data_IF_337909582340
#
_entry.id   IF_337909582340
#
_cell.length_a   1.000
_cell.length_b   1.000
_cell.length_c   1.000
_cell.angle_alpha   90.00
_cell.angle_beta   90.00
_cell.angle_gamma   90.00
#
_symmetry.space_group_name_H-M   'P 1'
#
loop_
_entity.id
_entity.type
_entity.pdbx_description
1 polymer ?
#
# COMPACT_ATOMS: atom_id res chain seq x y z
N UNK A 1 2.92 14.25 3.26
CA UNK A 1 2.15 15.49 2.48
C UNK A 1 3.00 16.45 2.71
N UNK A 2 2.65 17.67 1.98
CA UNK A 2 3.19 18.93 1.99
C UNK A 2 2.28 20.19 1.71
N UNK A 3 2.64 21.30 1.34
CA UNK A 3 1.76 22.25 1.18
C UNK A 3 0.85 23.26 1.94
N UNK A 4 0.65 22.29 3.38
CA UNK A 4 0.41 23.14 4.61
C UNK A 4 1.03 22.36 5.66
N UNK A 5 1.34 22.84 7.41
CA UNK A 5 1.93 23.02 7.87
C UNK A 5 1.25 21.74 8.73
N UNK A 6 2.34 21.39 9.33
CA UNK A 6 1.80 19.97 10.84
C UNK A 6 1.09 20.97 11.61
N UNK A 7 0.71 21.63 11.72
CA UNK A 7 -0.20 22.73 12.66
C UNK A 7 -1.65 22.80 12.16
N UNK A 8 -0.98 23.37 10.61
CA UNK A 8 -2.76 23.21 9.52
C UNK A 8 -3.31 21.91 9.21
N UNK A 9 -2.35 20.96 9.27
CA UNK A 9 -2.83 19.82 9.01
C UNK A 9 -3.77 19.38 10.22
N UNK A 10 -3.25 19.29 11.40
CA UNK A 10 -3.93 18.65 12.75
C UNK A 10 -4.97 19.69 12.77
N UNK A 11 -5.05 21.19 12.52
CA UNK A 11 -5.99 21.88 12.87
C UNK A 11 -7.35 21.38 12.22
N UNK A 12 -7.28 21.10 10.74
CA UNK A 12 -8.28 20.73 10.12
C UNK A 12 -8.72 19.16 10.33
N UNK A 13 -8.03 18.40 10.65
CA UNK A 13 -8.60 17.45 11.60
C UNK A 13 -9.74 17.34 12.87
N UNK A 14 -8.76 18.04 13.47
CA UNK A 14 -9.50 19.02 14.62
C UNK A 14 -10.33 19.40 14.68
N UNK A 15 -10.74 20.20 13.36
CA UNK A 15 -12.43 20.72 13.06
C UNK A 15 -13.18 19.87 12.77
N UNK A 16 -12.82 18.60 11.88
CA UNK A 16 -13.64 17.24 10.98
C UNK A 16 -14.11 16.62 12.49
N UNK A 17 -13.60 16.34 13.44
CA UNK A 17 -13.80 15.57 14.63
C UNK A 17 -14.39 16.63 15.53
N UNK A 18 -14.62 18.42 15.42
CA UNK A 18 -15.19 18.68 16.71
C UNK A 18 -14.30 18.70 17.51
N UNK A 19 -12.86 18.46 17.74
CA UNK A 19 -12.07 18.53 19.12
C UNK A 19 -10.76 19.79 18.64
N UNK A 20 -9.73 19.70 19.44
CA UNK A 20 -8.87 20.65 19.43
C UNK A 20 -7.00 19.83 18.95
N UNK A 21 -6.46 20.71 18.30
CA UNK A 21 -5.49 19.95 17.79
C UNK A 21 -4.01 20.47 19.33
N UNK A 22 -2.95 19.75 19.50
CA UNK A 22 -2.16 19.89 20.47
C UNK A 22 -0.80 19.73 19.81
N UNK A 23 0.10 20.15 20.18
CA UNK A 23 1.53 20.31 20.26
C UNK A 23 1.98 19.38 21.26
N UNK A 24 2.40 18.45 20.54
CA UNK A 24 2.95 17.52 21.89
C UNK A 24 4.96 17.87 22.27
N UNK A 25 5.14 17.67 23.13
CA UNK A 25 6.39 17.92 23.00
C UNK A 25 7.56 16.39 23.36
N UNK A 26 7.32 15.42 23.15
CA UNK A 26 7.49 14.22 23.08
C UNK A 26 8.45 13.50 22.62
N UNK A 27 8.65 14.36 21.24
CA UNK A 27 10.64 14.80 20.78
C UNK A 27 10.51 16.21 19.98
N UNK A 28 11.54 16.91 20.06
CA UNK A 28 11.93 17.67 19.42
C UNK A 28 12.43 17.89 18.75
N UNK A 29 12.62 16.30 17.72
CA UNK A 29 13.24 16.33 16.73
C UNK A 29 11.59 16.18 15.51
N UNK A 30 10.81 15.76 16.18
CA UNK A 30 9.97 15.43 15.06
C UNK A 30 8.60 16.24 15.13
N UNK A 31 8.71 17.05 16.21
CA UNK A 31 7.79 18.01 16.30
C UNK A 31 6.03 17.88 16.43
N UNK A 32 6.06 17.23 17.11
CA UNK A 32 4.34 16.48 17.11
C UNK A 32 3.33 16.78 17.21
N UNK A 33 2.26 16.67 16.45
CA UNK A 33 0.88 17.43 16.49
C UNK A 33 -0.03 16.57 16.71
N UNK A 34 -0.73 16.35 17.86
CA UNK A 34 -1.99 15.53 18.06
C UNK A 34 -3.58 15.50 17.96
N UNK A 35 -4.51 15.44 17.28
CA UNK A 35 -5.28 15.14 17.84
C UNK A 35 -6.45 13.89 18.05
N UNK A 36 -6.63 14.10 18.94
CA UNK A 36 -7.89 13.15 19.37
C UNK A 36 -9.16 12.72 19.01
N UNK A 37 -9.85 11.79 18.35
CA UNK A 37 -11.25 11.80 17.73
C UNK A 37 -12.45 11.49 18.90
N UNK A 38 -13.30 11.18 18.42
CA UNK A 38 -14.51 11.18 19.96
C UNK A 38 -14.32 9.85 20.29
N UNK A 39 -13.53 8.54 19.35
CA UNK A 39 -13.37 7.22 20.28
C UNK A 39 -12.02 7.06 21.45
N UNK A 40 -11.28 8.17 21.41
CA UNK A 40 -10.19 8.36 22.23
C UNK A 40 -8.99 8.37 21.35
N UNK A 41 -8.97 7.70 19.83
CA UNK A 41 -7.95 7.30 19.13
C UNK A 41 -6.96 8.81 18.56
N UNK A 42 -5.69 8.82 18.70
CA UNK A 42 -5.10 9.95 18.37
C UNK A 42 -4.54 9.68 17.01
N UNK A 43 -4.71 10.46 16.28
CA UNK A 43 -3.90 11.01 15.12
C UNK A 43 -2.55 11.67 14.94
N UNK A 44 -1.91 11.59 14.70
CA UNK A 44 -0.36 12.51 15.07
C UNK A 44 0.04 13.05 13.55
N UNK A 45 0.75 14.23 13.57
CA UNK A 45 0.89 14.50 12.89
C UNK A 45 2.19 15.10 12.82
N UNK A 46 3.15 14.17 12.32
CA UNK A 46 4.72 14.26 12.62
C UNK A 46 5.98 14.93 11.55
N UNK A 47 6.84 15.29 11.59
CA UNK A 47 8.00 15.40 10.49
C UNK A 47 8.55 14.57 9.96
N UNK A 48 8.67 14.36 9.10
CA UNK A 48 9.24 13.16 7.91
C UNK A 48 9.98 14.10 7.04
N UNK A 49 11.71 13.56 7.62
CA UNK A 49 13.09 14.49 6.82
C UNK A 49 13.11 13.96 5.04
N UNK A 50 12.50 13.12 5.09
CA UNK A 50 12.61 12.64 3.59
C UNK A 50 11.50 13.32 2.17
N UNK A 51 10.72 14.06 2.66
CA UNK A 51 9.46 14.99 1.84
C UNK A 51 10.35 15.99 1.79
N UNK A 52 10.50 16.58 0.48
CA UNK A 52 10.39 17.82 -0.15
C UNK A 52 9.58 18.71 0.06
N UNK A 53 10.07 19.66 1.16
CA UNK A 53 8.68 20.87 1.52
C UNK A 53 8.26 21.53 0.42
N UNK A 54 7.10 21.98 0.05
CA UNK A 54 6.16 23.07 -0.63
C UNK A 54 5.32 23.85 0.26
N UNK A 55 5.09 24.78 -0.30
CA UNK A 55 4.37 25.81 0.28
C UNK A 55 3.13 26.57 -0.81
N UNK A 56 2.04 27.09 -0.93
CA UNK A 56 1.36 27.87 -1.69
C UNK A 56 1.76 29.23 -1.82
N UNK A 57 2.03 29.53 -2.82
CA UNK A 57 2.03 31.16 -3.08
C UNK A 57 1.20 31.39 -4.29
N UNK A 58 0.31 32.51 -3.75
CA UNK A 58 -0.90 32.64 -4.82
C UNK A 58 -1.36 31.04 -5.44
N UNK A 59 -1.06 30.78 -6.82
CA UNK A 59 -1.81 29.86 -7.51
C UNK A 59 -0.73 28.63 -7.91
N UNK A 60 0.47 29.04 -6.83
CA UNK A 60 1.85 27.81 -7.44
C UNK A 60 2.01 27.13 -6.42
N UNK A 61 2.57 26.13 -5.99
CA UNK A 61 3.28 25.24 -5.34
C UNK A 61 4.86 25.59 -5.33
N UNK A 62 5.87 26.18 -4.05
CA UNK A 62 7.06 26.38 -4.50
C UNK A 62 7.34 25.96 -3.67
N UNK A 63 9.03 25.60 -3.21
CA UNK A 63 9.46 24.93 -2.37
C UNK A 63 9.92 26.04 -1.11
N UNK A 64 9.39 25.26 -0.41
CA UNK A 64 9.24 25.75 1.61
C UNK A 64 10.35 25.61 2.35
N UNK A 65 11.07 26.35 3.01
CA UNK A 65 12.58 26.57 3.74
C UNK A 65 11.58 25.82 4.98
N UNK A 66 10.68 26.26 5.43
CA UNK A 66 10.39 25.89 6.69
C UNK A 66 9.92 24.53 6.71
N UNK A 67 10.68 23.88 7.80
CA UNK A 67 10.64 22.28 8.20
C UNK A 67 8.93 21.80 8.26
N UNK A 68 8.73 22.96 9.12
CA UNK A 68 7.01 22.52 9.61
C UNK A 68 6.20 21.84 8.38
N UNK A 69 6.26 22.34 6.68
CA UNK A 69 5.82 21.63 5.78
C UNK A 69 6.11 20.40 5.06
N UNK A 70 7.03 19.71 6.04
CA UNK A 70 7.13 18.03 6.02
C UNK A 70 6.50 17.65 6.94
N UNK A 71 5.32 17.05 6.15
CA UNK A 71 4.07 16.17 7.26
C UNK A 71 3.42 14.95 7.00
N UNK A 72 4.22 13.82 7.97
CA UNK A 72 3.29 12.87 8.16
C UNK A 72 2.49 12.08 9.27
N UNK A 73 1.33 12.07 8.22
CA UNK A 73 -0.10 11.75 9.32
C UNK A 73 0.15 10.22 9.64
N UNK A 74 0.19 9.85 10.86
CA UNK A 74 -0.24 8.37 11.61
C UNK A 74 -1.11 8.12 11.84
N UNK A 75 -1.70 7.80 11.51
CA UNK A 75 -3.41 7.15 12.26
C UNK A 75 -3.01 6.59 13.26
N UNK A 76 -4.21 6.51 13.95
CA UNK A 76 -4.32 4.92 15.52
C UNK A 76 -4.82 4.03 14.67
N UNK A 77 -4.62 2.52 15.24
CA UNK A 77 -5.00 1.72 14.79
C UNK A 77 -6.79 1.36 14.27
N UNK A 78 -6.74 1.48 13.03
CA UNK A 78 -8.06 1.73 12.47
C UNK A 78 -8.69 0.22 12.25
N UNK A 79 -10.08 -0.27 13.01
CA UNK A 79 -11.07 -1.43 11.95
C UNK A 79 -11.35 -1.27 10.72
N UNK A 80 -11.77 -1.62 9.72
CA UNK A 80 -12.05 -2.12 8.46
C UNK A 80 -13.05 -1.23 8.38
N UNK A 81 -13.92 -1.13 9.29
CA UNK A 81 -15.48 -0.48 9.43
C UNK A 81 -15.02 0.83 9.37
N UNK A 82 -14.01 1.65 10.49
CA UNK A 82 -13.22 3.26 10.29
C UNK A 82 -12.56 3.53 9.04
N UNK A 83 -13.08 3.06 7.61
CA UNK A 83 -12.27 3.06 6.17
C UNK A 83 -13.20 4.49 5.91
N UNK A 84 -14.54 4.92 6.84
CA UNK A 84 -14.65 5.77 6.04
C UNK A 84 -14.41 7.43 6.94
N UNK A 85 -13.95 7.09 8.24
CA UNK A 85 -13.45 8.07 9.11
C UNK A 85 -12.04 8.42 8.29
N UNK A 86 -11.42 7.32 8.06
CA UNK A 86 -9.84 7.69 7.23
C UNK A 86 -10.38 8.45 5.98
N UNK A 87 -11.25 8.16 5.09
CA UNK A 87 -11.47 8.83 3.87
C UNK A 87 -12.11 10.38 4.01
N UNK A 88 -12.73 10.74 5.33
CA UNK A 88 -13.10 12.08 5.74
C UNK A 88 -11.54 12.86 6.50
N UNK A 89 -10.70 12.32 6.99
CA UNK A 89 -9.70 12.70 7.04
C UNK A 89 -8.46 13.17 6.19
N UNK A 90 -8.69 12.45 4.94
CA UNK A 90 -8.03 12.26 3.97
C UNK A 90 -8.70 13.57 2.81
N UNK A 91 -10.15 14.07 2.62
CA UNK A 91 -10.48 14.49 2.02
C UNK A 91 -10.22 16.36 3.16
N UNK A 92 -10.63 16.17 4.77
CA UNK A 92 -10.28 17.30 4.98
C UNK A 92 -8.82 17.81 4.80
N UNK A 93 -8.04 17.20 4.47
CA UNK A 93 -6.56 17.64 4.15
C UNK A 93 -6.25 18.45 3.20
N UNK A 94 -6.70 17.54 1.98
CA UNK A 94 -7.30 17.95 0.98
C UNK A 94 -7.96 19.43 0.89
N UNK A 95 -8.91 19.68 1.47
CA UNK A 95 -9.55 20.83 1.26
C UNK A 95 -9.10 21.91 2.17
N UNK A 96 -7.90 21.82 3.26
CA UNK A 96 -7.04 22.43 3.61
C UNK A 96 -5.87 23.43 2.86
N UNK A 97 -5.90 22.17 1.96
CA UNK A 97 -4.55 22.82 0.76
C UNK A 97 -3.12 22.06 0.58
N UNK A 98 -3.61 20.66 1.31
CA UNK A 98 -2.44 19.42 1.40
C UNK A 98 -2.25 19.11 0.21
N UNK A 99 -1.09 18.85 0.04
CA UNK A 99 -0.89 18.35 -1.23
C UNK A 99 0.12 17.29 -1.20
N UNK A 100 0.21 16.31 -1.96
CA UNK A 100 1.43 14.98 -2.34
C UNK A 100 2.81 15.74 -3.48
N UNK A 101 4.24 15.40 -3.74
CA UNK A 101 4.69 15.01 -4.40
C UNK A 101 5.78 13.99 -4.32
N UNK A 102 6.32 13.95 -5.71
CA UNK A 102 7.11 12.33 -5.87
C UNK A 102 7.91 11.89 -4.30
N UNK A 103 8.46 13.08 -3.35
CA UNK A 103 9.05 12.45 -2.15
C UNK A 103 7.85 11.57 -0.84
N UNK A 104 6.68 11.88 -1.15
CA UNK A 104 5.91 11.46 -0.42
C UNK A 104 5.53 10.07 -1.02
N UNK A 105 5.01 9.33 0.15
CA UNK A 105 4.77 7.97 0.48
C UNK A 105 3.47 7.78 1.14
N UNK A 106 2.98 6.60 0.59
CA UNK A 106 2.11 6.30 1.51
C UNK A 106 1.96 5.17 2.34
N UNK A 107 2.19 4.26 3.34
CA UNK A 107 2.55 3.09 3.97
C UNK A 107 1.25 2.62 4.71
N UNK A 108 1.16 1.12 4.48
CA UNK A 108 -0.19 0.30 5.01
C UNK A 108 0.60 -0.35 6.14
N UNK A 109 0.30 -0.32 7.87
CA UNK A 109 0.81 -1.59 8.30
C UNK A 109 -0.40 -2.02 9.05
N UNK A 110 -0.71 -3.24 8.60
CA UNK A 110 -1.37 -4.25 9.16
C UNK A 110 -0.98 -5.23 10.14
N UNK A 111 -1.83 -5.66 11.28
CA UNK A 111 -1.28 -6.15 12.79
C UNK A 111 -0.75 -7.66 12.11
N UNK A 112 0.42 -7.96 12.48
CA UNK A 112 0.85 -9.05 12.11
C UNK A 112 0.31 -10.43 13.31
N UNK A 113 -0.37 -10.11 14.12
CA UNK A 113 -0.86 -11.48 15.25
C UNK A 113 -1.24 -12.63 14.28
N UNK A 114 -2.51 -12.26 13.52
CA UNK A 114 -3.16 -13.73 12.80
C UNK A 114 -1.84 -13.87 12.39
N UNK A 115 -0.92 -13.06 11.56
CA UNK A 115 0.08 -14.65 10.80
C UNK A 115 1.03 -15.33 11.67
N UNK A 116 1.22 -16.46 11.09
CA UNK A 116 2.19 -17.51 11.39
C UNK A 116 2.86 -17.22 10.76
N UNK A 117 4.44 -17.84 10.40
CA UNK A 117 5.33 -17.99 9.62
C UNK A 117 4.98 -18.74 8.50
N UNK A 118 4.11 -19.53 7.97
CA UNK A 118 3.22 -20.42 7.12
C UNK A 118 2.79 -19.11 6.22
N UNK A 119 1.86 -17.89 6.67
CA UNK A 119 1.00 -16.99 6.22
C UNK A 119 1.77 -16.06 5.91
N UNK A 120 3.34 -15.64 6.29
CA UNK A 120 4.33 -14.60 5.94
C UNK A 120 5.16 -15.38 4.95
N UNK A 121 4.99 -16.51 4.86
CA UNK A 121 6.08 -17.10 3.34
C UNK A 121 4.51 -17.06 2.04
N UNK A 122 3.81 -17.29 2.63
CA UNK A 122 2.69 -17.00 1.57
C UNK A 122 2.70 -15.99 1.18
N UNK A 123 2.62 -14.52 1.95
CA UNK A 123 2.33 -13.22 1.22
C UNK A 123 3.48 -12.90 0.62
N UNK A 124 4.96 -13.41 1.02
CA UNK A 124 5.96 -13.01 0.38
C UNK A 124 6.05 -13.50 -0.59
N UNK A 125 5.30 -14.71 -1.02
CA UNK A 125 5.18 -15.67 -2.10
C UNK A 125 4.12 -14.81 -3.46
N UNK A 126 3.04 -14.33 -2.26
CA UNK A 126 1.98 -13.93 -3.60
C UNK A 126 2.65 -12.46 -3.89
N UNK A 127 3.51 -11.41 -3.16
CA UNK A 127 3.99 -10.84 -3.80
C UNK A 127 4.66 -10.80 -4.58
N UNK A 128 5.84 -11.31 -4.77
CA UNK A 128 7.12 -11.99 -5.27
C UNK A 128 6.63 -12.13 -7.12
N UNK A 129 5.83 -13.43 -6.33
CA UNK A 129 4.97 -13.51 -7.97
C UNK A 129 4.17 -12.12 -8.65
N UNK A 130 3.74 -11.48 -8.07
CA UNK A 130 2.98 -10.52 -8.89
C UNK A 130 3.62 -8.99 -8.91
N UNK A 131 4.52 -8.65 -8.21
CA UNK A 131 5.42 -7.52 -8.07
C UNK A 131 5.03 -6.43 -9.33
N UNK A 132 5.61 -7.24 -10.18
CA UNK A 132 6.06 -6.38 -11.42
C UNK A 132 4.44 -5.55 -11.87
N UNK A 133 3.47 -7.03 -11.50
CA UNK A 133 1.99 -6.26 -12.29
C UNK A 133 1.43 -5.35 -11.17
N UNK A 134 1.68 -5.48 -9.78
CA UNK A 134 1.13 -4.55 -8.86
C UNK A 134 1.66 -3.21 -8.90
N UNK A 135 3.09 -3.15 -8.77
CA UNK A 135 3.74 -2.19 -8.94
C UNK A 135 3.46 -1.19 -10.48
N UNK A 136 3.21 -1.84 -11.52
CA UNK A 136 2.47 -1.07 -12.85
C UNK A 136 1.01 -0.45 -12.37
N UNK A 137 0.21 -1.42 -11.78
CA UNK A 137 -1.57 -1.14 -11.20
C UNK A 137 -1.29 -0.18 -10.14
N UNK A 138 -0.27 -0.23 -9.34
CA UNK A 138 -0.13 1.09 -8.20
C UNK A 138 0.55 2.37 -8.64
N UNK A 139 0.82 2.30 -9.96
CA UNK A 139 2.11 3.16 -11.06
C UNK A 139 3.34 3.92 -10.17
N UNK A 140 3.63 2.86 -9.25
CA UNK A 140 4.90 2.85 -8.29
C UNK A 140 5.82 3.58 -9.27
N UNK A 141 6.46 4.89 -8.97
CA UNK A 141 7.62 5.49 -9.75
C UNK A 141 8.91 4.64 -9.78
N UNK A 142 9.55 4.46 -10.56
CA UNK A 142 11.28 3.84 -10.94
C UNK A 142 11.99 4.27 -9.84
N UNK A 143 12.13 5.69 -9.33
CA UNK A 143 12.68 6.37 -8.72
C UNK A 143 12.32 5.79 -7.10
N UNK A 144 11.07 5.99 -6.96
CA UNK A 144 10.70 5.53 -5.12
C UNK A 144 10.99 4.19 -5.14
N UNK A 145 11.07 2.81 -6.47
CA UNK A 145 11.76 1.34 -6.09
C UNK A 145 12.50 1.71 -5.75
N UNK A 146 13.88 2.07 -6.39
CA UNK A 146 15.52 2.67 -6.47
C UNK A 146 15.53 3.30 -4.53
N UNK A 147 14.26 3.57 -4.27
CA UNK A 147 15.02 4.49 -2.88
C UNK A 147 14.38 3.97 -1.73
N UNK A 148 13.07 3.80 -1.59
CA UNK A 148 11.82 3.70 -0.47
C UNK A 148 11.37 2.35 -0.43
N UNK A 149 10.96 1.73 -1.76
CA UNK A 149 10.71 0.22 -1.75
C UNK A 149 11.20 -0.97 -2.56
N UNK A 150 12.23 -1.40 -2.53
CA UNK A 150 12.97 -2.16 -3.30
C UNK A 150 12.34 -3.43 -3.86
N UNK A 151 12.60 -3.88 -4.72
CA UNK A 151 11.78 -5.43 -4.81
C UNK A 151 12.24 -6.12 -3.84
N UNK A 152 11.02 -7.36 -4.04
CA UNK A 152 11.89 -9.13 -3.27
C UNK A 152 12.87 -9.11 -3.48
N UNK A 153 14.18 -9.56 -3.27
CA UNK A 153 15.07 -10.14 -3.23
C UNK A 153 15.28 -11.96 -3.62
N UNK A 154 15.25 -11.87 -4.51
CA UNK A 154 14.85 -13.52 -5.24
C UNK A 154 15.73 -14.78 -4.53
N UNK A 155 16.86 -14.01 -4.00
CA UNK A 155 17.11 -14.99 -3.11
C UNK A 155 16.81 -15.80 -2.00
N UNK A 156 16.87 -14.50 -1.01
CA UNK A 156 15.64 -14.05 0.03
C UNK A 156 14.33 -15.13 0.26
N UNK A 157 13.39 -14.78 -1.15
CA UNK A 157 12.21 -15.68 -1.41
C UNK A 157 12.49 -16.87 -1.87
N UNK A 158 13.66 -17.10 -1.82
CA UNK A 158 14.22 -18.84 -2.67
C UNK A 158 13.69 -19.63 -1.49
N UNK A 159 14.94 -19.10 -0.38
CA UNK A 159 15.30 -19.55 0.73
C UNK A 159 13.88 -19.71 1.39
N UNK A 160 13.19 -18.60 1.76
CA UNK A 160 11.92 -18.67 2.72
C UNK A 160 11.02 -19.93 2.41
N UNK A 161 11.01 -19.97 0.57
CA UNK A 161 10.03 -20.22 0.10
C UNK A 161 10.15 -22.21 0.63
N UNK A 162 11.23 -22.60 0.53
CA UNK A 162 11.87 -24.03 0.36
C UNK A 162 11.91 -24.65 1.80
N UNK A 163 11.80 -23.88 2.94
CA UNK A 163 11.71 -24.12 4.12
C UNK A 163 10.80 -25.41 4.39
N UNK A 164 10.69 -26.52 5.26
CA UNK A 164 9.85 -27.34 5.89
C UNK A 164 8.27 -27.03 6.10
N UNK A 165 7.64 -26.99 5.78
CA UNK A 165 6.38 -27.28 6.42
C UNK A 165 6.84 -27.37 7.98
N UNK A 166 5.97 -26.55 9.29
CA UNK A 166 6.63 -26.33 10.15
C UNK A 166 7.36 -25.12 10.58
N UNK A 167 7.68 -24.66 9.79
CA UNK A 167 8.53 -23.38 9.88
C UNK A 167 8.53 -22.39 10.64
N UNK A 168 9.41 -22.06 11.59
CA UNK A 168 9.22 -21.35 13.06
C UNK A 168 9.24 -20.12 12.56
N UNK A 169 9.21 -18.83 13.51
CA UNK A 169 9.04 -17.34 13.18
C UNK A 169 10.31 -17.32 13.47
N UNK A 170 11.37 -17.67 13.96
CA UNK A 170 12.90 -17.68 14.38
C UNK A 170 13.48 -17.63 12.93
N UNK A 171 13.26 -19.06 12.44
CA UNK A 171 13.77 -19.33 11.18
C UNK A 171 13.41 -18.41 10.22
N UNK A 172 12.12 -18.18 10.27
CA UNK A 172 11.64 -16.50 8.97
C UNK A 172 12.70 -15.78 9.38
N UNK A 173 12.65 -15.27 10.44
CA UNK A 173 13.75 -13.96 11.14
C UNK A 173 14.96 -14.06 10.41
N UNK A 174 15.80 -15.34 10.56
CA UNK A 174 17.03 -15.42 10.34
C UNK A 174 17.45 -15.34 8.70
N UNK A 175 15.98 -15.81 8.01
CA UNK A 175 16.59 -15.99 6.42
C UNK A 175 15.85 -14.72 6.16
N UNK A 176 15.36 -13.82 6.52
CA UNK A 176 15.24 -12.50 6.43
C UNK A 176 16.04 -11.57 6.21
N UNK A 177 17.12 -11.58 7.59
CA UNK A 177 18.32 -11.11 7.58
C UNK A 177 19.59 -11.61 6.77
N UNK A 178 18.87 -12.68 6.04
CA UNK A 178 20.03 -13.45 5.58
C UNK A 178 21.25 -13.95 6.66
N UNK A 179 20.87 -14.79 7.86
CA UNK A 179 21.55 -15.57 9.20
C UNK A 179 22.36 -14.06 10.19
N UNK A 180 22.16 -12.54 9.48
CA UNK A 180 22.54 -11.61 10.59
C UNK A 180 21.55 -11.26 11.64
N UNK A 181 21.73 -10.34 12.66
CA UNK A 181 20.60 -10.00 13.75
C UNK A 181 20.72 -8.78 13.25
N UNK A 182 19.65 -8.13 12.93
CA UNK A 182 18.94 -7.20 12.31
C UNK A 182 17.47 -6.73 13.06
N UNK A 183 16.57 -7.47 13.84
CA UNK A 183 15.73 -7.25 14.41
C UNK A 183 15.27 -5.76 15.03
N UNK A 184 16.60 -5.83 16.05
CA UNK A 184 16.43 -4.84 16.60
C UNK A 184 16.81 -3.50 16.08
N UNK A 185 17.64 -3.43 15.14
CA UNK A 185 17.85 -2.13 14.28
C UNK A 185 17.01 -1.49 13.93
N UNK A 186 16.41 -0.25 14.40
CA UNK A 186 14.96 0.73 13.24
C UNK A 186 15.51 0.91 12.10
N UNK A 187 16.56 1.45 11.73
CA UNK A 187 17.27 1.97 10.36
C UNK A 187 17.42 0.45 9.54
N UNK A 188 17.27 -0.62 9.98
CA UNK A 188 18.02 -1.84 8.67
C UNK A 188 17.25 -1.02 7.63
N UNK A 189 18.24 -1.76 6.21
CA UNK A 189 17.55 -1.69 5.47
C UNK A 189 17.09 -2.35 4.56
N UNK A 190 16.74 -3.78 5.21
CA UNK A 190 15.44 -4.34 4.89
C UNK A 190 13.82 -4.21 5.21
N UNK A 191 14.39 -2.77 6.16
CA UNK A 191 12.57 -2.17 5.79
C UNK A 191 12.38 -1.60 4.44
N UNK A 192 13.52 -1.47 3.61
CA UNK A 192 13.19 -0.63 2.12
C UNK A 192 12.66 -1.19 1.22
N UNK A 193 11.85 -2.59 1.21
CA UNK A 193 10.96 -3.53 0.47
C UNK A 193 9.83 -3.26 0.35
N UNK A 194 9.35 -3.31 -0.78
CA UNK A 194 7.97 -3.02 -1.04
C UNK A 194 7.11 -3.53 -0.32
N UNK A 195 7.09 -4.91 0.01
CA UNK A 195 6.56 -5.49 1.09
C UNK A 195 7.54 -5.73 2.10
N UNK A 196 7.36 -4.93 3.48
CA UNK A 196 8.48 -4.82 4.40
C UNK A 196 8.30 -5.94 5.46
N UNK A 197 8.61 -6.89 5.92
CA UNK A 197 8.65 -8.06 7.05
C UNK A 197 9.82 -7.50 7.86
N UNK A 198 10.53 -6.53 7.99
CA UNK A 198 11.12 -6.31 9.28
C UNK A 198 10.58 -5.91 10.22
N UNK A 199 9.33 -4.75 9.56
CA UNK A 199 8.32 -4.26 10.47
C UNK A 199 7.72 -5.49 11.25
N UNK A 200 7.57 -6.86 10.88
CA UNK A 200 6.95 -8.02 11.79
C UNK A 200 7.72 -8.45 12.81
N UNK A 201 8.93 -8.37 12.60
CA UNK A 201 9.83 -8.44 13.63
C UNK A 201 9.94 -6.93 14.79
N UNK A 202 10.29 -5.97 14.32
CA UNK A 202 10.27 -4.70 14.84
C UNK A 202 9.07 -3.80 15.58
N UNK A 203 8.23 -3.96 14.78
CA UNK A 203 6.78 -3.34 14.90
C UNK A 203 5.91 -4.49 15.69
N UNK A 204 5.91 -5.84 15.11
CA UNK A 204 4.78 -6.55 14.96
C UNK A 204 3.74 -6.22 14.19
N UNK A 205 4.10 -5.43 12.47
CA UNK A 205 2.69 -5.38 11.84
C UNK A 205 3.73 -5.60 10.78
N UNK A 206 2.86 -6.02 9.35
CA UNK A 206 3.31 -6.01 8.30
C UNK A 206 3.39 -4.71 7.57
N UNK A 207 4.10 -4.11 6.84
CA UNK A 207 4.07 -2.91 6.35
C UNK A 207 3.87 -3.14 4.75
N UNK A 208 3.62 -2.58 4.16
CA UNK A 208 3.57 -1.99 2.63
C UNK A 208 4.04 -0.55 2.11
N UNK A 209 5.05 -0.58 1.28
CA UNK A 209 5.76 0.97 1.19
C UNK A 209 5.59 1.00 -0.27
N UNK A 210 5.18 -0.17 -0.83
CA UNK A 210 4.79 -0.05 -2.05
C UNK A 210 3.58 1.05 -2.75
N UNK A 211 2.93 1.87 -2.31
CA UNK A 211 1.86 2.68 -2.41
C UNK A 211 2.62 4.26 -3.16
N UNK A 212 1.98 4.57 -3.91
CA UNK A 212 2.34 6.10 -4.34
C UNK A 212 1.41 7.14 -3.26
N UNK A 213 2.01 8.00 -2.52
CA UNK A 213 1.25 9.17 -2.19
C UNK A 213 0.26 9.18 -2.60
N UNK A 214 -1.16 9.63 -2.36
CA UNK A 214 -2.32 10.65 -2.87
C UNK A 214 -3.35 11.12 -1.64
N UNK A 215 -4.12 12.13 -1.80
CA UNK A 215 -5.06 12.59 -0.81
C UNK A 215 -6.56 12.37 -1.72
N UNK A 216 -6.75 11.13 -2.31
CA UNK A 216 -7.75 10.61 -3.60
C UNK A 216 -8.49 10.18 -2.27
N UNK A 217 -9.40 10.15 -1.14
CA UNK A 217 -9.72 8.96 -0.54
C UNK A 217 -10.34 7.73 -1.15
N UNK A 218 -11.00 7.56 -1.99
CA UNK A 218 -10.95 6.46 -3.08
C UNK A 218 -9.70 5.58 -3.48
N UNK A 219 -8.69 6.12 -3.55
CA UNK A 219 -7.14 5.54 -4.09
C UNK A 219 -6.70 4.85 -2.43
N UNK A 220 -6.74 6.20 -1.16
CA UNK A 220 -6.26 5.44 -0.24
C UNK A 220 -7.11 4.16 0.32
N UNK A 221 -8.00 3.86 0.53
CA UNK A 221 -9.21 3.10 0.61
C UNK A 221 -8.67 1.98 0.07
N UNK A 222 -8.54 1.99 -1.45
CA UNK A 222 -8.55 0.79 -2.49
C UNK A 222 -6.79 0.27 -2.08
N UNK A 223 -6.14 0.87 -1.96
CA UNK A 223 -4.89 0.63 -1.78
C UNK A 223 -4.35 -0.21 -0.32
N UNK A 224 -5.27 0.37 0.45
CA UNK A 224 -5.36 -0.40 2.16
C UNK A 224 -5.96 -1.82 1.71
N UNK A 225 -7.18 -1.52 0.88
CA UNK A 225 -8.01 -2.83 0.96
C UNK A 225 -7.39 -4.12 0.45
N UNK A 226 -6.47 -3.59 -0.98
CA UNK A 226 -5.80 -4.17 -1.21
C UNK A 226 -4.43 -5.47 -0.57
N UNK A 227 -3.92 -4.36 0.66
CA UNK A 227 -3.30 -4.60 1.19
C UNK A 227 -3.80 -5.79 2.20
N UNK A 228 -5.07 -5.52 2.43
CA UNK A 228 -5.86 -6.43 3.44
C UNK A 228 -6.27 -7.58 3.08
N UNK A 229 -6.76 -7.57 1.48
CA UNK A 229 -6.86 -8.66 0.71
C UNK A 229 -5.94 -9.95 0.43
N UNK A 230 -4.73 -9.45 0.11
CA UNK A 230 -3.44 -9.78 -0.13
C UNK A 230 -3.09 -10.64 1.14
N UNK A 231 -3.45 -9.94 2.80
CA UNK A 231 -2.80 -10.51 3.88
C UNK A 231 -3.86 -11.70 3.83
N UNK A 232 -4.91 -11.50 4.32
CA UNK A 232 -6.14 -12.69 3.91
C UNK A 232 -5.81 -14.14 3.50
N UNK A 233 -5.73 -13.21 1.80
CA UNK A 233 -5.26 -14.80 1.00
C UNK A 233 -4.09 -15.43 1.83
N UNK A 234 -2.96 -14.65 1.99
CA UNK A 234 -1.91 -15.47 2.87
C UNK A 234 -2.33 -16.37 4.01
N UNK A 235 -3.41 -15.54 4.66
CA UNK A 235 -3.70 -16.45 5.51
C UNK A 235 -4.56 -17.80 5.45
N UNK A 236 -5.26 -17.57 4.31
CA UNK A 236 -6.64 -18.05 4.36
C UNK A 236 -5.51 -19.70 3.30
N UNK A 237 -4.31 -19.74 2.70
CA UNK A 237 -3.74 -20.44 1.91
C UNK A 237 -2.92 -21.33 2.86
N UNK A 238 -2.99 -22.64 2.15
CA UNK A 238 -2.04 -23.77 2.89
C UNK A 238 -0.65 -23.69 1.60
N UNK A 239 -0.58 -23.39 0.92
CA UNK A 239 0.17 -23.88 -0.36
C UNK A 239 0.20 -22.61 -0.84
N UNK A 240 1.67 -22.09 -1.73
CA UNK A 240 1.80 -21.20 -2.76
C UNK A 240 2.15 -21.23 -3.61
N UNK A 241 2.11 -20.58 -4.64
CA UNK A 241 2.78 -21.11 -6.15
C UNK A 241 3.71 -19.78 -6.26
N UNK A 242 4.72 -19.79 -6.18
CA UNK A 242 5.81 -18.58 -6.11
C UNK A 242 6.63 -18.05 -7.92
N UNK A 243 6.15 -18.81 -8.67
CA UNK A 243 6.49 -18.86 -9.90
C UNK A 243 6.47 -16.87 -10.15
N UNK A 244 7.55 -16.10 -10.66
CA UNK A 244 6.80 -14.84 -10.94
C UNK A 244 6.45 -14.76 -12.08
N UNK A 245 5.12 -14.42 -12.24
CA UNK A 245 4.49 -14.59 -13.35
C UNK A 245 4.74 -12.94 -14.46
N UNK A 246 5.31 -12.99 -15.59
CA UNK A 246 5.60 -12.06 -15.99
C UNK A 246 4.19 -10.95 -16.27
N UNK A 247 4.11 -9.67 -16.34
CA UNK A 247 3.62 -8.78 -17.45
C UNK A 247 2.59 -9.54 -18.48
N UNK A 248 1.80 -9.99 -19.01
CA UNK A 248 1.35 -9.57 -19.66
C UNK A 248 0.86 -9.19 -20.76
N UNK A 249 0.38 -9.19 -22.25
CA UNK A 249 -0.13 -7.88 -22.84
C UNK A 249 -1.20 -7.31 -22.62
N UNK A 250 -1.81 -8.12 -22.27
CA UNK A 250 -3.32 -6.98 -21.04
C UNK A 250 -2.84 -7.27 -19.67
N UNK A 251 -2.62 -6.16 -19.36
CA UNK A 251 -1.82 -6.59 -17.74
C UNK A 251 -3.64 -5.88 -16.93
N UNK A 252 -4.33 -5.11 -17.45
CA UNK A 252 -5.95 -4.70 -16.91
C UNK A 252 -6.27 -6.09 -16.64
N UNK A 253 -6.29 -7.11 -17.54
CA UNK A 253 -7.21 -8.37 -17.48
C UNK A 253 -6.53 -9.18 -16.51
N UNK A 254 -5.18 -9.11 -16.22
CA UNK A 254 -4.36 -10.06 -15.89
C UNK A 254 -5.08 -9.30 -13.97
N UNK A 255 -4.29 -8.33 -13.64
CA UNK A 255 -4.68 -7.57 -12.83
C UNK A 255 -6.16 -7.83 -12.03
N UNK A 256 -7.03 -7.63 -12.69
CA UNK A 256 -8.40 -7.66 -12.73
C UNK A 256 -8.58 -9.18 -12.00
N UNK A 257 -8.69 -9.98 -12.73
CA UNK A 257 -8.10 -11.49 -12.90
C UNK A 257 -8.11 -11.92 -11.04
N UNK A 258 -6.57 -11.09 -10.65
CA UNK A 258 -5.82 -11.53 -10.05
C UNK A 258 -6.49 -10.48 -8.41
N UNK A 259 -7.18 -9.62 -8.62
CA UNK A 259 -8.26 -9.45 -7.56
C UNK A 259 -9.69 -9.57 -7.46
N UNK A 260 -10.12 -10.57 -8.53
CA UNK A 260 -10.94 -11.51 -8.10
C UNK A 260 -10.68 -12.87 -7.12
N UNK A 261 -9.36 -13.01 -7.58
CA UNK A 261 -8.87 -14.33 -6.62
C UNK A 261 -8.61 -14.29 -5.42
N UNK A 262 -8.60 -12.87 -5.05
CA UNK A 262 -8.25 -12.26 -4.11
C UNK A 262 -9.99 -11.88 -2.95
N UNK A 263 -10.78 -12.25 -3.80
CA UNK A 263 -12.01 -12.03 -3.08
C UNK A 263 -12.79 -11.04 -3.11
N UNK A 264 -11.81 -9.74 -3.95
CA UNK A 264 -12.40 -8.85 -4.03
C UNK A 264 -13.41 -8.12 -5.43
N UNK A 265 -14.22 -9.15 -5.17
CA UNK A 265 -15.44 -9.74 -6.09
C UNK A 265 -17.07 -8.40 -5.70
N UNK A 266 -17.89 -8.53 -6.28
CA UNK A 266 -19.09 -8.11 -5.23
C UNK A 266 -19.17 -6.10 -5.86
N UNK A 267 -20.45 -5.83 -6.04
CA UNK A 267 -20.47 -4.17 -6.19
C UNK A 267 -20.16 -3.48 -5.10
N UNK A 268 -19.60 -3.74 -3.96
CA UNK A 268 -19.14 -3.12 -2.76
C UNK A 268 -17.44 -2.88 -3.15
N UNK A 269 -16.89 -3.46 -4.14
CA UNK A 269 -15.71 -3.55 -4.27
C UNK A 269 -14.95 -2.59 -5.61
N UNK A 270 -15.82 -2.52 -6.24
CA UNK A 270 -16.47 -1.80 -7.60
C UNK A 270 -15.41 -0.60 -7.63
N UNK A 271 -15.61 0.19 -6.91
CA UNK A 271 -15.22 1.55 -6.91
C UNK A 271 -13.49 1.33 -6.43
N UNK A 272 -12.89 0.35 -5.56
CA UNK A 272 -11.72 -0.16 -5.26
C UNK A 272 -10.63 -0.72 -6.46
N UNK A 273 -11.69 -1.91 -7.12
CA UNK A 273 -11.80 -1.77 -8.68
C UNK A 273 -10.60 -1.32 -9.45
N UNK A 274 -11.91 -0.43 -9.66
CA UNK A 274 -12.06 0.93 -10.45
C UNK A 274 -10.47 1.59 -10.10
N UNK A 275 -10.31 1.85 -8.99
CA UNK A 275 -8.49 2.86 -8.93
C UNK A 275 -7.70 2.22 -9.13
N UNK A 276 -7.73 0.77 -9.33
CA UNK A 276 -6.33 -0.56 -9.21
C UNK A 276 -6.12 -0.69 -10.40
N UNK A 277 -7.07 -0.29 -11.44
CA UNK A 277 -7.06 -0.97 -12.85
C UNK A 277 -6.88 0.43 -14.00
N UNK A 278 -6.98 1.56 -13.10
CA UNK A 278 -6.97 2.47 -14.23
C UNK A 278 -5.87 3.18 -14.55
N UNK A 279 -4.61 2.79 -14.42
CA UNK A 279 -3.07 3.00 -14.74
C UNK A 279 -2.51 2.20 -15.62
N UNK A 280 -3.42 0.60 -15.75
CA UNK A 280 -3.27 -0.77 -16.41
C UNK A 280 -3.18 -0.24 -17.86
N UNK A 281 -2.97 -0.30 -19.11
CA UNK A 281 -3.36 -0.62 -20.58
C UNK A 281 -4.06 -2.08 -20.61
N UNK A 282 -5.21 -1.79 -21.61
CA UNK A 282 -5.61 -3.15 -22.33
C UNK A 282 -6.96 -2.95 -21.26
N UNK A 283 -7.87 -4.01 -21.51
CA UNK A 283 -9.36 -4.63 -21.42
C UNK A 283 -9.41 -5.03 -20.42
N UNK A 284 -9.54 -4.54 -18.98
CA UNK A 284 -10.38 -5.33 -18.14
C UNK A 284 -11.31 -6.63 -18.05
N UNK A 285 -12.41 -6.36 -18.90
CA UNK A 285 -12.85 -7.81 -19.11
C UNK A 285 -12.95 -8.65 -20.25
N UNK A 286 -11.84 -8.76 -20.87
CA UNK A 286 -11.63 -9.52 -22.19
C UNK A 286 -10.11 -9.63 -22.34
N UNK A 287 -9.88 -11.02 -22.31
CA UNK A 287 -8.08 -11.29 -22.58
C UNK A 287 -7.35 -11.47 -23.56
N UNK A 288 -8.09 -11.05 -24.25
CA UNK A 288 -8.06 -10.44 -26.01
C UNK A 288 -8.72 -9.39 -26.49
N UNK A 289 -8.33 -8.83 -27.80
CA UNK A 289 -9.44 -7.31 -28.24
C UNK A 289 -10.63 -8.21 -28.25
N UNK A 290 -11.93 -7.38 -27.83
CA UNK A 290 -13.18 -8.19 -28.12
C UNK A 290 -13.66 -7.98 -29.59
N UNK A 291 -13.17 -7.13 -30.51
CA UNK A 291 -13.91 -7.35 -31.88
C UNK A 291 -12.97 -8.68 -32.65
N UNK A 292 -11.98 -9.29 -32.33
CA UNK A 292 -11.09 -10.41 -32.24
C UNK A 292 -12.11 -11.63 -31.46
N UNK A 293 -12.57 -11.72 -30.41
CA UNK A 293 -13.48 -12.58 -30.28
C UNK A 293 -14.59 -12.60 -30.75
N UNK A 294 -15.61 -11.42 -30.57
CA UNK A 294 -16.65 -11.68 -32.12
C UNK A 294 -16.28 -12.16 -32.86
N UNK A 295 -15.25 -11.58 -34.29
CA UNK A 295 -14.88 -12.30 -35.09
C UNK A 295 -14.62 -13.79 -35.04
N UNK A 296 -13.72 -13.84 -33.98
CA UNK A 296 -13.95 -15.62 -33.74
C UNK A 296 -14.74 -16.59 -33.25
N UNK A 297 -16.40 -15.71 -32.36
CA UNK A 297 -17.47 -16.60 -32.53
C UNK A 297 -18.08 -16.45 -33.53
N UNK A 298 -18.17 -15.53 -34.20
CA UNK A 298 -19.14 -15.46 -35.87
C UNK A 298 -18.43 -16.44 -36.80
N UNK A 299 -17.30 -16.98 -36.78
CA UNK A 299 -16.52 -18.06 -37.65
C UNK A 299 -17.15 -19.34 -36.73
N UNK A 300 -17.17 -19.36 -35.45
CA UNK A 300 -17.04 -21.03 -35.08
C UNK A 300 -19.04 -21.57 -35.21
N UNK A 301 -20.04 -19.85 -34.83
CA UNK A 301 -21.32 -20.39 -34.93
C UNK A 301 -21.74 -20.52 -36.00
N UNK A 302 -21.39 -20.21 -37.11
CA UNK A 302 -21.36 -20.20 -38.71
C UNK A 302 -21.31 -21.75 -39.37
N UNK A 303 -20.26 -22.61 -38.25
CA UNK A 303 -19.72 -23.68 -39.06
C UNK A 303 -20.85 -24.85 -38.34
N UNK A 304 -21.95 -24.49 -37.54
CA UNK A 304 -22.46 -25.35 -36.65
C UNK A 304 -23.90 -25.88 -37.30
N UNK A 305 -24.20 -25.18 -38.29
CA UNK A 305 -25.69 -25.58 -39.02
C UNK A 305 -25.56 -26.08 -40.40
N UNK A 306 -24.57 -26.80 -40.67
CA UNK A 306 -23.89 -27.76 -41.95
C UNK A 306 -23.70 -28.98 -41.14
N UNK A 307 -24.65 -29.66 -41.31
CA UNK A 307 -24.64 -31.23 -41.19
C UNK A 307 -25.80 -31.47 -40.57
#
# INVERSE_FOLDING_TARGET
MTGITRQQAAGAVAALFGTMARQTHESRLYDPWEVVDADGKKWRFVYDGSIQATQRVGRRQEPARDSAYKVELNSPVLEYAEMGKLQEVVRALRHAGAVVNASCGLHVHIDASKHTPRSLRNLLSIMYSKEDLILKALGTQPRRVQQYCHLSRENVVKVIRNMPPGLTMEQLRRAWYEGRDGAHDHYNWSRYYALNLHSVFYHGTVEWRCFESTLHAGEVRADITLALAMSAQAINLEKTVARKTPVGDNPAFAFRTFLLRLGLIGPEYKNVRMHLLKRLPGDPAWLRDRNQYESYQRRHTRGGDAR
#
